data_IF_085256603764
#
_entry.id   IF_085256603764
#
_cell.length_a   1.000
_cell.length_b   1.000
_cell.length_c   1.000
_cell.angle_alpha   90.00
_cell.angle_beta   90.00
_cell.angle_gamma   90.00
#
_symmetry.space_group_name_H-M   'P 1'
#
loop_
_entity.id
_entity.type
_entity.pdbx_description
1 polymer ?
#
# COMPACT_ATOMS: atom_id res chain seq x y z
N UNK A 1 -8.32 -17.50 -21.44
CA UNK A 1 -8.06 -15.93 -21.64
C UNK A 1 -7.11 -16.01 -20.54
N UNK A 2 -5.92 -16.21 -20.96
CA UNK A 2 -5.17 -15.77 -19.52
C UNK A 2 -5.21 -13.85 -19.47
N UNK A 3 -5.80 -13.40 -18.39
CA UNK A 3 -5.49 -12.51 -18.19
C UNK A 3 -4.11 -11.58 -17.51
N UNK A 4 -3.23 -11.15 -18.84
CA UNK A 4 -2.43 -10.08 -18.31
C UNK A 4 -3.25 -8.89 -18.15
N UNK A 5 -3.43 -8.85 -16.55
CA UNK A 5 -3.72 -7.86 -15.98
C UNK A 5 -2.50 -7.20 -16.01
N UNK A 6 -2.13 -5.77 -16.75
CA UNK A 6 -0.80 -4.98 -16.63
C UNK A 6 -0.97 -4.06 -15.02
N UNK A 7 0.27 -3.28 -15.04
CA UNK A 7 0.14 -2.84 -13.09
C UNK A 7 -0.86 -1.93 -12.62
N UNK A 8 -1.34 -2.13 -12.01
CA UNK A 8 -2.10 -2.09 -10.82
C UNK A 8 -1.59 -0.60 -10.00
N UNK A 9 -2.16 0.12 -9.86
CA UNK A 9 -2.14 1.29 -8.59
C UNK A 9 -3.21 1.81 -8.29
N UNK A 10 -2.91 2.27 -6.88
CA UNK A 10 -4.00 2.37 -5.70
C UNK A 10 -3.26 3.70 -4.58
N UNK A 11 -4.13 4.04 -3.97
CA UNK A 11 -3.50 5.00 -3.09
C UNK A 11 -4.33 4.83 -2.05
N UNK A 12 -3.42 4.84 -0.42
CA UNK A 12 -4.07 4.75 0.58
C UNK A 12 -3.92 6.06 1.84
N UNK A 13 -5.03 6.83 1.70
CA UNK A 13 -5.02 7.72 2.57
C UNK A 13 -4.55 6.89 4.22
N UNK A 14 -3.79 7.79 4.79
CA UNK A 14 -3.12 7.82 6.29
C UNK A 14 -3.94 8.96 6.87
N UNK A 15 -4.37 8.72 8.48
CA UNK A 15 -5.23 9.07 9.32
C UNK A 15 -5.15 10.50 9.18
N UNK A 16 -6.07 11.26 9.28
CA UNK A 16 -5.85 13.20 9.12
C UNK A 16 -5.49 13.35 10.88
N UNK A 17 -5.23 14.38 10.97
CA UNK A 17 -4.99 15.06 12.22
C UNK A 17 -3.71 14.26 12.88
N UNK A 18 -2.93 13.57 12.46
CA UNK A 18 -1.29 13.18 13.09
C UNK A 18 -0.66 13.85 12.21
N UNK A 19 0.03 13.83 12.87
CA UNK A 19 1.75 15.20 12.39
C UNK A 19 2.82 14.10 12.02
N UNK A 20 3.29 14.11 11.03
CA UNK A 20 3.81 12.91 10.03
C UNK A 20 4.93 14.08 9.88
N UNK A 21 6.20 13.21 9.99
CA UNK A 21 7.66 13.32 8.75
C UNK A 21 7.47 12.55 7.91
N UNK A 22 8.12 13.34 6.49
CA UNK A 22 8.77 12.04 5.13
C UNK A 22 9.25 11.39 5.90
N UNK A 23 10.19 11.17 6.29
CA UNK A 23 10.87 9.86 7.09
C UNK A 23 9.29 8.79 7.58
N UNK A 24 8.79 9.01 8.52
CA UNK A 24 7.70 8.32 9.22
C UNK A 24 6.96 7.95 8.45
N UNK A 25 6.46 8.63 7.15
CA UNK A 25 5.80 8.16 6.04
C UNK A 25 6.39 6.87 5.53
N UNK A 26 7.82 6.96 4.76
CA UNK A 26 9.23 6.42 4.09
C UNK A 26 8.37 5.17 4.77
N UNK A 27 8.86 5.23 6.34
CA UNK A 27 8.62 4.11 7.20
C UNK A 27 8.03 3.24 6.51
N UNK A 28 6.60 3.48 7.44
CA UNK A 28 5.58 2.98 7.12
C UNK A 28 4.79 2.15 5.56
N UNK A 29 5.85 2.94 4.60
CA UNK A 29 5.40 2.71 3.07
C UNK A 29 6.78 1.11 3.42
N UNK A 30 7.42 1.06 3.66
CA UNK A 30 8.51 0.37 3.90
C UNK A 30 7.90 -0.88 4.45
N UNK A 31 7.24 -1.37 5.89
CA UNK A 31 6.98 -1.63 6.88
C UNK A 31 5.53 -2.65 5.82
N UNK A 32 4.81 -1.70 4.98
CA UNK A 32 3.84 -2.09 4.49
C UNK A 32 4.14 -3.50 3.40
N UNK A 33 5.56 -2.48 2.24
CA UNK A 33 6.23 -3.37 1.44
C UNK A 33 6.53 -5.00 2.05
N UNK A 34 6.97 -4.71 3.39
CA UNK A 34 7.96 -5.94 3.61
C UNK A 34 6.87 -6.57 4.37
N UNK A 35 5.56 -6.87 4.62
CA UNK A 35 4.36 -7.22 4.99
C UNK A 35 3.76 -7.94 3.98
N UNK A 36 3.54 -6.85 2.76
CA UNK A 36 2.82 -7.92 1.11
C UNK A 36 3.85 -8.36 1.06
N UNK A 37 4.94 -8.16 0.32
CA UNK A 37 6.12 -9.30 0.21
C UNK A 37 5.57 -10.54 0.45
N UNK A 38 5.55 -10.85 2.10
CA UNK A 38 5.45 -12.25 2.12
C UNK A 38 4.09 -12.97 1.59
N UNK A 39 3.03 -11.90 1.30
CA UNK A 39 1.82 -12.83 0.33
C UNK A 39 1.77 -13.08 -0.56
N UNK A 40 2.89 -12.94 -1.75
CA UNK A 40 3.11 -13.44 -3.12
C UNK A 40 2.70 -12.11 -3.85
N UNK A 41 2.82 -11.37 -3.55
CA UNK A 41 1.68 -10.24 -4.55
C UNK A 41 2.53 -8.88 -5.47
N UNK A 42 4.01 -8.96 -5.35
CA UNK A 42 4.66 -8.26 -5.39
C UNK A 42 4.60 -6.20 -5.43
N UNK A 43 3.67 -6.50 -4.46
CA UNK A 43 3.27 -5.02 -3.88
C UNK A 43 4.24 -4.39 -3.61
N UNK A 44 4.37 -2.66 -3.98
CA UNK A 44 5.56 -2.03 -3.49
C UNK A 44 4.44 -0.72 -2.96
N UNK A 45 5.19 -0.44 -1.70
CA UNK A 45 4.75 1.24 -1.44
C UNK A 45 5.56 2.30 -1.33
N UNK A 46 5.29 3.38 -1.61
CA UNK A 46 6.00 4.73 -1.70
C UNK A 46 4.63 5.93 -1.04
N UNK A 47 5.61 6.80 -0.41
CA UNK A 47 4.94 8.08 0.59
C UNK A 47 4.97 8.79 -0.76
N UNK A 48 4.06 9.39 -0.93
CA UNK A 48 3.45 10.56 -2.15
C UNK A 48 3.63 12.11 -1.28
N UNK A 49 2.71 11.79 -0.15
CA UNK A 49 2.73 13.02 0.57
C UNK A 49 2.89 12.50 2.17
N UNK A 50 2.59 14.13 2.99
CA UNK A 50 2.39 13.11 4.90
C UNK A 50 1.56 12.56 5.13
N UNK A 51 0.18 12.37 4.34
CA UNK A 51 -0.96 11.69 4.31
C UNK A 51 -0.76 10.66 3.27
N UNK A 52 -0.39 10.24 2.64
CA UNK A 52 -0.93 9.53 1.28
C UNK A 52 0.44 8.76 1.05
N UNK A 53 -0.18 7.33 0.63
CA UNK A 53 0.96 6.15 -0.02
C UNK A 53 0.25 5.45 -1.24
N UNK A 54 1.10 5.17 -1.67
CA UNK A 54 0.27 5.09 -3.25
C UNK A 54 1.13 3.39 -2.78
N UNK A 55 0.36 2.23 -3.63
CA UNK A 55 0.50 1.10 -3.62
C UNK A 55 0.57 1.31 -5.26
N UNK A 56 1.40 -0.08 -5.62
CA UNK A 56 1.88 -0.30 -7.41
C UNK A 56 1.91 -1.79 -7.13
N UNK A 57 1.22 -2.91 -8.08
CA UNK A 57 1.33 -4.10 -8.29
C UNK A 57 1.64 -4.69 -9.69
N UNK A 58 2.66 -5.25 -10.15
CA UNK A 58 3.12 -5.51 -11.11
C UNK A 58 2.31 -6.78 -11.79
N UNK A 59 1.06 -7.19 -11.09
CA UNK A 59 0.31 -8.37 -11.57
C UNK A 59 -0.79 -8.31 -11.06
N UNK A 60 -2.03 -7.36 -12.02
CA UNK A 60 -3.30 -6.27 -11.33
C UNK A 60 -4.18 -7.74 -11.20
N UNK A 61 -3.97 -8.80 -11.06
CA UNK A 61 -5.00 -10.11 -11.11
C UNK A 61 -5.10 -10.76 -9.45
N UNK A 62 -4.63 -9.48 -8.93
CA UNK A 62 -4.19 -9.31 -7.08
C UNK A 62 -4.98 -8.37 -6.45
N UNK A 63 -5.59 -7.78 -6.76
CA UNK A 63 -6.09 -5.93 -6.63
C UNK A 63 -7.17 -6.27 -5.23
N UNK A 64 -7.78 -7.65 -5.76
CA UNK A 64 -9.02 -8.38 -4.41
C UNK A 64 -8.22 -8.38 -3.25
N UNK A 65 -6.93 -8.84 -3.20
CA UNK A 65 -6.10 -9.12 -1.85
C UNK A 65 -6.11 -8.00 -1.16
N UNK A 66 -5.60 -6.87 -1.72
CA UNK A 66 -5.39 -5.61 -1.19
C UNK A 66 -6.14 -5.16 -0.04
N UNK A 67 -7.50 -4.97 -1.04
CA UNK A 67 -8.68 -4.40 -0.21
C UNK A 67 -9.34 -5.22 0.58
N UNK A 68 -8.78 -6.55 1.01
CA UNK A 68 -9.18 -7.41 2.07
C UNK A 68 -8.22 -7.38 3.11
N UNK A 69 -7.02 -7.16 3.39
CA UNK A 69 -6.16 -6.96 4.14
C UNK A 69 -7.01 -6.33 5.30
N UNK A 70 -6.83 -6.26 6.42
CA UNK A 70 -7.46 -5.84 7.95
C UNK A 70 -6.29 -4.59 7.61
N UNK A 71 -7.68 -3.23 7.94
CA UNK A 71 -6.37 -2.23 8.10
C UNK A 71 -5.81 -2.03 9.38
N UNK A 72 -4.28 -1.90 8.49
CA UNK A 72 -3.33 -2.25 10.28
C UNK A 72 -3.51 -0.80 10.90
N UNK A 73 -3.55 -0.84 12.30
CA UNK A 73 -4.33 0.06 13.40
C UNK A 73 -4.02 1.45 12.80
N UNK A 74 -2.76 1.67 11.88
CA UNK A 74 -2.82 2.96 11.58
C UNK A 74 -3.47 3.64 10.22
N UNK A 75 -4.56 2.86 10.07
CA UNK A 75 -5.62 3.05 9.06
C UNK A 75 -6.85 3.28 9.42
N UNK A 76 -6.75 2.78 10.71
CA UNK A 76 -8.27 2.93 11.53
C UNK A 76 -8.11 4.20 12.24
N UNK A 77 -8.80 5.50 12.19
CA UNK A 77 -9.18 6.38 13.48
C UNK A 77 -9.73 7.62 12.77
#
# INVERSE_FOLDING_TARGET
MKRHSGPAYGFVKLRLGVKRTRDMVTEIAMKWTKVLRTGATGARFMGVDLSTIMVTMERGQDTTQVYAFPPLPELIS
#
